data_IF_893227216623
#
_entry.id   IF_893227216623
#
_cell.length_a   1.000
_cell.length_b   1.000
_cell.length_c   1.000
_cell.angle_alpha   90.00
_cell.angle_beta   90.00
_cell.angle_gamma   90.00
#
_symmetry.space_group_name_H-M   'P 1'
#
loop_
_entity.id
_entity.type
_entity.pdbx_description
1 polymer ?
#
# COMPACT_ATOMS: atom_id res chain seq x y z
N UNK A 1 -2.46 9.81 -1.25
CA UNK A 1 -2.82 8.90 -2.68
C UNK A 1 -1.01 8.08 -2.52
N UNK A 2 -0.35 8.13 -2.15
CA UNK A 2 1.03 7.20 -1.80
C UNK A 2 0.51 5.48 -1.88
N UNK A 3 -0.45 5.42 -0.85
CA UNK A 3 -0.33 4.35 -0.18
C UNK A 3 -1.42 3.53 -1.47
N UNK A 4 -2.87 4.37 -1.98
CA UNK A 4 -3.35 3.47 -2.88
C UNK A 4 -2.52 3.36 -4.08
N UNK A 5 -1.30 4.18 -4.13
CA UNK A 5 -0.81 3.70 -5.19
C UNK A 5 0.51 2.42 -5.07
N UNK A 6 0.70 2.56 -3.92
CA UNK A 6 1.18 1.30 -3.72
C UNK A 6 0.45 0.00 -4.30
N UNK A 7 -1.15 0.22 -3.73
CA UNK A 7 -2.01 -1.18 -4.04
C UNK A 7 -2.40 -1.54 -5.01
N UNK A 8 -2.29 -0.44 -5.91
CA UNK A 8 -2.51 -0.64 -7.56
C UNK A 8 -1.18 -1.01 -8.37
N UNK A 9 -0.04 -0.61 -7.63
CA UNK A 9 1.53 -0.91 -8.22
C UNK A 9 1.56 -2.77 -7.74
N UNK A 10 1.25 -3.53 -7.01
CA UNK A 10 1.12 -4.83 -6.34
C UNK A 10 0.29 -5.02 -7.21
N UNK A 11 -0.98 -4.19 -6.96
CA UNK A 11 -1.97 -6.03 -8.52
C UNK A 11 -1.38 -5.82 -10.13
N UNK A 12 -0.85 -4.65 -10.25
CA UNK A 12 -0.54 -4.73 -11.22
C UNK A 12 0.96 -5.31 -11.82
N UNK A 13 1.94 -5.55 -10.80
CA UNK A 13 3.73 -6.11 -10.68
C UNK A 13 3.47 -7.55 -9.90
N UNK A 14 2.77 -7.63 -9.41
CA UNK A 14 2.76 -9.18 -8.31
C UNK A 14 1.70 -9.98 -8.72
N UNK A 15 2.13 -11.18 -9.92
CA UNK A 15 1.57 -11.22 -11.09
C UNK A 15 0.79 -12.46 -10.20
N UNK A 16 0.98 -12.82 -8.84
CA UNK A 16 0.15 -14.12 -8.17
C UNK A 16 -1.20 -13.13 -7.32
N UNK A 17 -1.30 -11.08 -7.26
CA UNK A 17 -2.54 -11.14 -6.99
C UNK A 17 -3.44 -10.83 -8.15
N UNK A 18 -5.07 -10.62 -7.84
CA UNK A 18 -5.81 -10.89 -9.22
C UNK A 18 -7.17 -9.55 -8.76
N UNK A 19 -6.69 -8.77 -7.46
CA UNK A 19 -7.73 -8.33 -7.32
C UNK A 19 -6.94 -7.00 -6.01
N UNK A 20 -7.49 -6.13 -6.13
CA UNK A 20 -7.48 -4.90 -4.85
C UNK A 20 -7.88 -6.04 -2.99
N UNK A 21 -8.78 -6.76 -3.40
CA UNK A 21 -8.96 -7.70 -2.28
C UNK A 21 -7.86 -8.88 -2.31
N UNK A 22 -7.51 -8.90 -2.89
CA UNK A 22 -6.24 -10.06 -2.67
C UNK A 22 -4.77 -9.28 -2.39
N UNK A 23 -4.72 -8.06 -2.70
CA UNK A 23 -3.57 -7.05 -2.29
C UNK A 23 -3.73 -6.26 -0.74
N UNK A 24 -4.89 -6.00 -0.41
CA UNK A 24 -5.29 -5.36 0.52
C UNK A 24 -5.20 -6.90 1.79
N UNK A 25 -5.89 -7.57 1.47
CA UNK A 25 -5.93 -9.18 2.63
C UNK A 25 -4.57 -9.75 2.80
N UNK A 26 -3.15 -9.33 1.52
CA UNK A 26 -2.48 -10.54 1.29
C UNK A 26 -1.55 -10.87 2.88
N UNK A 27 -1.26 -11.91 3.48
CA UNK A 27 -0.46 -12.54 4.50
C UNK A 27 0.89 -12.97 4.02
N UNK A 28 1.50 -12.80 2.83
CA UNK A 28 2.36 -13.26 2.59
C UNK A 28 3.24 -12.34 3.50
N UNK A 29 4.37 -13.30 4.45
CA UNK A 29 5.70 -12.84 4.24
C UNK A 29 5.12 -11.55 5.76
N UNK A 30 3.60 -11.62 6.29
CA UNK A 30 3.15 -10.56 7.26
C UNK A 30 1.57 -10.06 7.17
N UNK A 31 1.22 -9.76 8.17
CA UNK A 31 0.19 -8.70 7.54
C UNK A 31 0.70 -7.37 6.80
N UNK A 32 0.09 -7.26 5.35
CA UNK A 32 0.60 -6.39 4.51
C UNK A 32 0.05 -5.07 4.78
N UNK A 33 -1.58 -4.87 5.33
CA UNK A 33 -2.29 -3.74 5.90
C UNK A 33 -3.07 -3.94 7.02
N UNK A 34 -3.08 -3.22 8.03
CA UNK A 34 -3.22 -3.57 9.45
C UNK A 34 -4.60 -3.41 9.55
N UNK A 35 -5.69 -2.39 8.71
CA UNK A 35 -7.07 -2.48 8.60
C UNK A 35 -7.72 -3.63 8.27
N UNK A 36 -6.88 -4.62 7.49
CA UNK A 36 -7.65 -5.48 6.77
C UNK A 36 -8.09 -6.45 8.47
N UNK A 37 -6.94 -6.44 9.34
CA UNK A 37 -6.73 -7.20 10.39
C UNK A 37 -7.34 -7.08 11.73
N UNK A 38 -7.20 -6.04 11.66
CA UNK A 38 -7.76 -4.80 13.23
C UNK A 38 -9.64 -5.08 13.43
N UNK A 39 -10.10 -5.30 12.04
CA UNK A 39 -11.49 -5.15 11.89
C UNK A 39 -11.77 -3.64 11.34
N UNK A 40 -11.14 -2.47 11.50
CA UNK A 40 -11.42 -1.37 11.11
C UNK A 40 -11.55 -1.23 9.45
N UNK A 41 -11.14 -2.30 8.60
CA UNK A 41 -11.62 -2.25 6.86
C UNK A 41 -13.05 -2.11 7.27
N UNK A 42 -13.90 -2.52 7.54
CA UNK A 42 -15.33 -2.56 7.70
C UNK A 42 -15.93 -1.35 7.91
N UNK A 43 -15.36 -0.36 8.64
CA UNK A 43 -15.81 1.05 9.22
C UNK A 43 -15.55 1.78 7.96
N UNK A 44 -16.47 2.72 7.97
CA UNK A 44 -17.05 3.60 7.47
C UNK A 44 -15.61 4.50 7.03
N UNK A 45 -15.69 4.67 5.75
CA UNK A 45 -14.31 5.53 5.67
C UNK A 45 -14.91 6.80 5.64
N UNK A 46 -13.57 7.32 5.93
CA UNK A 46 -13.56 8.89 6.28
C UNK A 46 -13.52 9.67 4.39
N UNK A 47 -14.78 10.75 4.18
CA UNK A 47 -14.63 11.57 2.53
C UNK A 47 -13.54 11.26 2.01
N UNK A 48 -12.18 11.92 2.68
CA UNK A 48 -10.78 12.56 2.43
C UNK A 48 -10.39 10.79 1.48
N UNK A 49 -10.14 9.70 2.49
CA UNK A 49 -9.64 8.53 2.25
C UNK A 49 -10.76 8.51 0.97
N UNK A 50 -12.24 7.97 0.54
CA UNK A 50 -12.81 8.15 -0.50
C UNK A 50 -12.22 8.87 -1.73
N UNK A 51 -12.35 10.07 -1.83
CA UNK A 51 -11.48 11.16 -2.56
C UNK A 51 -10.08 10.39 -3.23
N UNK A 52 -9.57 9.90 -1.71
CA UNK A 52 -7.85 9.25 -2.46
C UNK A 52 -7.98 8.50 -3.25
N UNK A 53 -8.76 7.66 -2.48
CA UNK A 53 -8.79 5.97 -3.20
C UNK A 53 -9.40 6.43 -5.04
N UNK A 54 -10.65 7.78 -5.14
CA UNK A 54 -10.78 7.86 -6.44
C UNK A 54 -9.64 8.54 -7.46
N UNK A 55 -9.06 9.39 -6.89
CA UNK A 55 -7.71 9.90 -7.46
C UNK A 55 -6.81 8.66 -7.53
N UNK A 56 -6.61 7.83 -6.85
CA UNK A 56 -5.33 6.65 -7.47
C UNK A 56 -6.11 5.90 -8.92
N UNK A 57 -8.03 5.72 -8.66
CA UNK A 57 -8.02 5.12 -9.81
C UNK A 57 -8.79 5.98 -11.34
N UNK A 58 -8.38 7.04 -11.39
CA UNK A 58 -8.19 8.22 -11.96
C UNK A 58 -6.77 8.26 -12.45
N UNK A 59 -5.75 7.38 -11.92
CA UNK A 59 -4.47 6.81 -12.92
C UNK A 59 -3.50 7.81 -12.08
N UNK A 60 -3.75 8.70 -11.27
CA UNK A 60 -2.42 9.41 -10.50
C UNK A 60 -2.00 8.82 -9.66
N UNK A 61 -0.76 8.68 -9.80
CA UNK A 61 0.26 8.23 -9.24
C UNK A 61 1.41 9.29 -8.68
N UNK A 62 1.84 8.86 -7.29
CA UNK A 62 3.27 9.66 -6.95
C UNK A 62 4.19 8.71 -7.49
N UNK A 63 4.20 7.41 -8.23
CA UNK A 63 5.57 6.98 -8.98
C UNK A 63 5.07 5.50 -9.15
N UNK A 64 5.23 5.11 -10.28
CA UNK A 64 5.17 3.68 -10.89
C UNK A 64 5.68 2.59 -10.49
N UNK A 65 7.28 3.26 -9.23
CA UNK A 65 7.70 2.17 -9.02
C UNK A 65 7.71 1.69 -7.87
N UNK A 66 6.73 2.19 -7.23
CA UNK A 66 6.87 2.10 -5.54
C UNK A 66 6.18 0.87 -5.04
N UNK A 67 6.28 -0.28 -4.38
CA UNK A 67 5.44 -1.03 -3.76
C UNK A 67 5.81 -1.18 -2.76
N UNK A 68 6.49 -0.76 -1.46
CA UNK A 68 6.07 -0.81 -0.33
C UNK A 68 6.55 0.73 0.20
N UNK A 69 5.84 1.18 1.59
CA UNK A 69 6.09 1.62 2.55
C UNK A 69 6.87 1.36 4.10
N UNK A 70 7.58 2.46 4.76
CA UNK A 70 7.36 2.06 6.29
C UNK A 70 7.64 3.55 6.55
N UNK A 71 7.54 3.54 7.86
CA UNK A 71 7.80 4.64 8.82
C UNK A 71 9.47 4.66 9.26
N UNK A 72 9.78 5.47 8.70
CA UNK A 72 11.43 4.95 8.88
C UNK A 72 11.85 5.70 10.19
N UNK A 73 11.03 6.43 10.65
CA UNK A 73 11.44 7.11 12.21
C UNK A 73 11.72 5.90 13.28
N UNK A 74 10.03 4.49 13.07
CA UNK A 74 9.64 3.86 13.91
C UNK A 74 10.43 2.29 13.54
N UNK A 75 10.67 2.17 12.41
CA UNK A 75 11.48 1.08 11.71
C UNK A 75 12.45 0.66 12.11
N UNK A 76 13.12 -0.86 12.56
CA UNK A 76 14.47 -0.85 12.83
C UNK A 76 14.62 -1.31 11.22
N UNK A 77 16.33 -1.39 11.34
CA UNK A 77 16.80 -2.16 10.26
C UNK A 77 16.38 -2.94 9.85
N UNK A 78 15.57 -3.28 8.42
CA UNK A 78 14.93 -4.25 7.98
C UNK A 78 15.06 -4.57 6.82
N UNK A 79 14.79 -5.82 6.02
CA UNK A 79 14.86 -6.38 4.97
C UNK A 79 14.96 -4.92 3.58
N UNK A 80 13.81 -4.50 4.08
CA UNK A 80 13.33 -3.00 3.23
C UNK A 80 14.12 -2.11 3.28
N UNK A 81 15.03 -2.02 4.62
CA UNK A 81 15.93 -0.22 4.46
C UNK A 81 17.33 -1.11 3.51
N UNK A 82 17.52 -1.95 3.16
CA UNK A 82 18.53 -3.14 3.10
C UNK A 82 18.74 -3.42 1.57
N UNK A 83 16.99 -3.53 1.50
CA UNK A 83 17.18 -4.75 0.05
C UNK A 83 15.78 -3.34 -0.79
N UNK A 84 15.64 -2.21 -0.46
CA UNK A 84 15.00 -1.37 -1.49
C UNK A 84 15.45 -0.22 -1.17
N UNK A 85 15.22 0.70 -2.44
CA UNK A 85 15.89 2.02 -3.04
C UNK A 85 14.74 2.32 -2.63
N UNK A 86 14.95 3.74 -1.57
CA UNK A 86 14.06 5.00 -1.28
C UNK A 86 13.96 5.54 -2.42
N UNK A 87 13.15 5.57 -2.86
CA UNK A 87 11.80 6.57 -3.96
C UNK A 87 11.79 7.70 -3.69
N UNK A 88 10.77 7.97 -2.64
CA UNK A 88 10.11 9.50 -2.21
C UNK A 88 9.88 9.29 -0.68
N UNK A 89 10.07 10.57 0.22
CA UNK A 89 9.63 10.40 1.18
C UNK A 89 8.43 11.80 1.53
N UNK A 90 7.16 11.83 2.03
CA UNK A 90 6.46 12.25 1.74
C UNK A 90 5.53 12.89 3.52
#
# INVERSE_FOLDING_TARGET
IAVGCVVLNRLSKLDYLSSVYDVVFDRRYGIQFSPAYSGSVYSEPTESCVRAAKICLEGYTVSDSILYFINSADTPPTWMTRGCTLIVTI
#
